data_IF_562822351258
#
_entry.id   IF_562822351258
#
_cell.length_a   1.000
_cell.length_b   1.000
_cell.length_c   1.000
_cell.angle_alpha   90.00
_cell.angle_beta   90.00
_cell.angle_gamma   90.00
#
_symmetry.space_group_name_H-M   'P 1'
#
loop_
_entity.id
_entity.type
_entity.pdbx_description
1 polymer ?
#
# COMPACT_ATOMS: atom_id res chain seq x y z
N UNK A 1 -21.43 -6.32 -0.03
CA UNK A 1 -20.66 -5.73 -1.17
C UNK A 1 -20.35 -4.39 -0.85
N UNK A 2 -19.02 -4.07 -0.36
CA UNK A 2 -18.32 -2.94 0.00
C UNK A 2 -18.22 -1.73 -0.85
N UNK A 3 -18.83 -0.92 -1.26
CA UNK A 3 -18.48 0.47 -2.15
C UNK A 3 -18.30 1.40 -1.63
N UNK A 4 -17.12 2.27 -1.39
CA UNK A 4 -16.58 3.75 -1.09
C UNK A 4 -16.72 4.51 -2.07
N UNK A 5 -17.68 5.80 -2.01
CA UNK A 5 -18.14 6.76 -3.17
C UNK A 5 -17.26 7.67 -2.52
N UNK A 6 -15.95 8.36 -3.06
CA UNK A 6 -16.02 10.25 -3.35
C UNK A 6 -16.97 11.02 -4.41
N UNK A 7 -17.61 11.81 -4.03
CA UNK A 7 -17.93 13.02 -4.56
C UNK A 7 -17.09 14.50 -4.60
N UNK A 8 -16.67 14.33 -6.39
CA UNK A 8 -15.98 15.69 -6.49
C UNK A 8 -16.91 16.53 -7.40
N UNK A 9 -16.78 17.70 -7.47
CA UNK A 9 -18.03 18.82 -7.89
C UNK A 9 -18.40 18.28 -9.69
N UNK A 10 -17.82 17.11 -10.48
CA UNK A 10 -18.22 17.15 -11.58
C UNK A 10 -17.96 15.69 -11.70
N UNK A 11 -17.25 14.71 -10.87
CA UNK A 11 -16.85 13.60 -11.44
C UNK A 11 -17.21 12.54 -9.95
N UNK A 12 -17.40 11.79 -9.41
CA UNK A 12 -17.78 10.88 -8.38
C UNK A 12 -16.79 9.49 -8.91
N UNK A 13 -15.51 8.97 -7.85
CA UNK A 13 -14.91 8.44 -7.93
C UNK A 13 -15.64 7.00 -6.85
N UNK A 14 -15.65 5.99 -7.48
CA UNK A 14 -16.32 4.51 -7.24
C UNK A 14 -15.56 3.77 -6.55
N UNK A 15 -15.11 3.75 -5.63
CA UNK A 15 -13.76 2.12 -4.91
C UNK A 15 -14.59 1.03 -4.30
N UNK A 16 -14.52 0.10 -5.93
CA UNK A 16 -15.34 -1.39 -5.32
C UNK A 16 -14.22 -2.33 -5.67
N UNK A 17 -14.57 -3.66 -4.81
CA UNK A 17 -13.46 -5.00 -4.97
C UNK A 17 -13.16 -4.96 -6.39
N UNK A 18 -12.50 -5.48 -6.65
CA UNK A 18 -12.12 -6.30 -7.97
C UNK A 18 -13.15 -7.32 -8.75
N UNK A 19 -13.88 -8.27 -8.11
CA UNK A 19 -14.82 -8.87 -8.14
C UNK A 19 -16.42 -8.16 -8.92
N UNK A 20 -16.02 -6.89 -8.21
CA UNK A 20 -17.81 -6.19 -7.97
C UNK A 20 -17.61 -5.39 -9.19
N UNK A 21 -16.31 -4.84 -9.71
CA UNK A 21 -16.17 -4.11 -11.29
C UNK A 21 -17.13 -4.64 -12.33
N UNK A 22 -16.78 -5.68 -12.59
CA UNK A 22 -17.58 -5.85 -13.76
C UNK A 22 -19.24 -6.22 -13.47
N UNK A 23 -19.48 -6.33 -12.62
CA UNK A 23 -20.96 -6.20 -12.28
C UNK A 23 -21.13 -4.63 -12.44
N UNK A 24 -20.19 -3.64 -11.67
CA UNK A 24 -20.62 -2.10 -11.99
C UNK A 24 -21.08 -1.53 -12.97
N UNK A 25 -20.02 -2.00 -13.69
CA UNK A 25 -19.94 -1.63 -15.21
C UNK A 25 -21.06 -2.03 -16.41
N UNK A 26 -21.26 -3.34 -15.53
CA UNK A 26 -22.25 -4.11 -16.62
C UNK A 26 -21.77 -4.68 -18.26
N UNK A 27 -22.34 -5.46 -19.00
CA UNK A 27 -21.83 -6.31 -20.10
C UNK A 27 -21.43 -4.78 -20.88
N UNK A 28 -20.69 -4.52 -21.30
CA UNK A 28 -19.63 -3.40 -22.25
C UNK A 28 -20.49 -2.13 -21.59
N UNK A 29 -19.93 -1.38 -20.63
CA UNK A 29 -20.32 -0.49 -19.94
C UNK A 29 -21.80 0.31 -20.19
N UNK A 30 -22.73 -0.82 -20.27
CA UNK A 30 -24.15 -0.20 -20.26
C UNK A 30 -24.33 0.42 -19.43
N UNK A 31 -24.42 -0.39 -18.18
CA UNK A 31 -24.71 -0.05 -16.89
C UNK A 31 -24.22 1.26 -16.40
N UNK A 32 -22.86 1.00 -16.64
CA UNK A 32 -22.28 2.50 -16.01
C UNK A 32 -22.95 3.77 -16.73
N UNK A 33 -23.00 3.71 -18.03
CA UNK A 33 -22.99 5.00 -18.69
C UNK A 33 -24.72 5.33 -18.24
N UNK A 34 -25.30 4.29 -18.50
CA UNK A 34 -26.80 4.68 -17.82
C UNK A 34 -27.18 5.19 -16.56
N UNK A 35 -25.83 4.97 -15.30
CA UNK A 35 -25.89 5.68 -13.91
C UNK A 35 -25.55 7.11 -14.35
N UNK A 36 -24.20 7.12 -15.50
CA UNK A 36 -23.81 8.50 -15.67
C UNK A 36 -24.83 9.64 -16.30
N UNK A 37 -25.52 9.32 -17.01
CA UNK A 37 -26.63 9.95 -17.93
C UNK A 37 -27.68 10.37 -16.11
N UNK A 38 -28.05 9.43 -15.75
CA UNK A 38 -29.05 9.84 -14.28
C UNK A 38 -28.49 10.06 -13.38
N UNK A 39 -27.00 10.52 -13.60
CA UNK A 39 -26.28 11.12 -12.09
C UNK A 39 -26.03 12.55 -12.46
N UNK A 40 -25.41 12.97 -13.80
CA UNK A 40 -25.40 13.62 -14.14
C UNK A 40 -23.90 14.28 -14.09
N UNK A 41 -23.27 13.08 -13.40
CA UNK A 41 -21.85 13.21 -13.28
C UNK A 41 -20.81 11.92 -13.85
N UNK A 42 -19.65 12.10 -14.60
CA UNK A 42 -18.38 11.05 -14.83
C UNK A 42 -18.45 9.90 -13.32
N UNK A 43 -18.76 8.69 -13.76
CA UNK A 43 -18.18 7.97 -12.70
C UNK A 43 -16.76 7.36 -13.16
N UNK A 44 -16.02 7.59 -12.27
CA UNK A 44 -14.80 6.69 -12.47
C UNK A 44 -14.55 5.61 -11.16
N UNK A 45 -14.62 3.96 -12.05
CA UNK A 45 -14.88 3.07 -11.28
C UNK A 45 -12.90 2.84 -11.02
N UNK A 46 -12.80 2.83 -9.97
CA UNK A 46 -11.44 2.32 -9.31
C UNK A 46 -11.26 1.04 -8.73
N UNK A 47 -10.64 -0.15 -8.63
CA UNK A 47 -10.83 -1.02 -7.92
C UNK A 47 -10.44 -0.66 -6.44
N UNK A 48 -11.04 -0.71 -5.35
CA UNK A 48 -10.58 -0.42 -3.94
C UNK A 48 -9.55 -2.09 -4.30
N UNK A 49 -8.25 -0.94 -4.43
CA UNK A 49 -6.97 -2.18 -3.67
C UNK A 49 -6.85 -2.04 -2.76
N UNK A 50 -7.08 -3.55 -2.16
CA UNK A 50 -7.31 -3.43 -0.76
C UNK A 50 -6.33 -2.79 0.02
N UNK A 51 -6.86 -2.05 0.65
CA UNK A 51 -6.27 -1.44 1.76
C UNK A 51 -5.86 -1.97 3.07
N UNK A 52 -4.74 -2.87 2.13
CA UNK A 52 -4.35 -3.91 3.34
C UNK A 52 -3.71 -3.44 4.58
N UNK A 53 -4.24 -2.92 5.44
CA UNK A 53 -3.66 -3.23 7.06
C UNK A 53 -2.96 -1.77 7.08
N UNK A 54 -3.22 -1.01 7.28
CA UNK A 54 -2.08 0.08 7.58
C UNK A 54 -3.09 1.63 7.40
N UNK A 55 -3.08 2.54 8.33
CA UNK A 55 -3.51 3.90 7.57
C UNK A 55 -1.95 4.61 7.06
N UNK A 56 -1.29 4.09 6.95
CA UNK A 56 0.13 4.97 6.43
C UNK A 56 0.16 5.18 4.86
N UNK A 57 0.85 5.91 4.05
CA UNK A 57 1.56 6.15 2.63
C UNK A 57 2.41 4.93 2.53
N UNK A 58 1.91 3.74 2.05
CA UNK A 58 3.05 3.02 2.01
C UNK A 58 4.21 3.95 0.62
N UNK A 59 5.60 3.30 0.88
CA UNK A 59 6.49 3.90 0.63
C UNK A 59 7.04 3.15 -0.16
N UNK A 60 7.51 3.18 -1.19
CA UNK A 60 8.73 2.28 -2.09
C UNK A 60 10.05 2.54 -1.56
N UNK A 61 10.47 0.79 -1.45
CA UNK A 61 12.05 0.69 -1.01
C UNK A 61 12.67 -0.09 -1.71
N UNK A 62 14.08 -0.03 -1.26
CA UNK A 62 15.15 -1.22 -2.32
C UNK A 62 15.30 -2.03 -1.12
N UNK A 63 15.27 -3.09 -0.85
CA UNK A 63 16.25 -3.88 0.09
C UNK A 63 17.71 -4.47 -0.37
N UNK A 64 18.35 -3.85 0.41
CA UNK A 64 19.88 -4.53 0.00
C UNK A 64 20.31 -5.72 1.05
N UNK A 65 20.64 -7.09 1.07
CA UNK A 65 20.94 -7.92 1.79
C UNK A 65 22.44 -8.16 1.60
N UNK A 66 23.35 -7.44 3.18
CA UNK A 66 24.85 -8.16 3.05
C UNK A 66 24.98 -8.92 4.22
N UNK A 67 26.54 -9.80 3.89
CA UNK A 67 26.72 -10.72 4.63
C UNK A 67 25.83 -11.08 6.27
N UNK A 68 26.22 -10.20 7.09
CA UNK A 68 25.73 -9.69 8.20
C UNK A 68 24.32 -8.49 8.73
N UNK A 69 24.10 -7.64 7.77
CA UNK A 69 23.36 -6.60 7.79
C UNK A 69 22.21 -6.35 6.44
N UNK A 70 20.80 -6.15 6.97
CA UNK A 70 19.86 -5.88 5.85
C UNK A 70 20.06 -4.30 5.74
N UNK A 71 19.83 -3.69 4.44
CA UNK A 71 19.65 -1.84 4.32
C UNK A 71 18.81 -1.88 3.48
N UNK A 72 17.70 -1.07 4.25
CA UNK A 72 16.55 -0.57 3.63
C UNK A 72 16.43 0.57 3.21
N UNK A 73 16.55 0.96 1.77
CA UNK A 73 16.56 2.11 0.75
C UNK A 73 15.49 2.84 0.71
N UNK A 74 15.18 4.01 0.94
CA UNK A 74 14.08 4.84 0.79
C UNK A 74 14.18 6.31 0.04
N UNK A 75 13.50 6.86 -0.06
CA UNK A 75 13.01 8.09 -0.99
C UNK A 75 14.18 9.24 0.29
N UNK A 76 14.57 10.10 -0.32
CA UNK A 76 14.87 11.26 0.46
C UNK A 76 14.13 12.20 1.33
N UNK A 77 12.79 12.03 0.89
CA UNK A 77 11.46 12.01 2.06
C UNK A 77 11.04 11.68 2.27
N UNK A 78 11.52 11.00 3.48
CA UNK A 78 11.77 10.13 4.40
C UNK A 78 12.32 10.47 5.58
N UNK A 79 13.35 10.86 5.35
CA UNK A 79 14.39 11.21 6.13
C UNK A 79 14.13 11.85 7.35
N UNK A 80 14.77 11.18 8.37
CA UNK A 80 14.32 11.50 9.81
C UNK A 80 13.00 11.17 9.89
N UNK A 81 12.06 10.96 9.31
CA UNK A 81 10.56 10.39 9.69
C UNK A 81 10.95 9.15 10.56
N UNK A 82 9.92 8.65 10.88
CA UNK A 82 9.70 7.12 12.03
C UNK A 82 9.14 6.61 10.99
N UNK A 83 9.45 5.28 10.20
CA UNK A 83 8.48 4.78 9.30
C UNK A 83 8.26 2.95 10.74
N UNK A 84 7.54 2.68 9.97
CA UNK A 84 6.93 1.61 10.72
C UNK A 84 7.26 0.51 9.49
N UNK A 85 7.44 -0.71 10.11
CA UNK A 85 7.63 -2.03 9.11
C UNK A 85 6.89 -3.10 9.26
N UNK A 86 5.91 -3.59 8.21
CA UNK A 86 5.12 -4.30 8.22
C UNK A 86 5.56 -5.52 7.74
N UNK A 87 5.73 -6.90 8.08
CA UNK A 87 5.70 -8.48 7.07
C UNK A 87 4.42 -8.75 7.13
N UNK A 88 3.85 -9.08 5.82
CA UNK A 88 2.54 -9.92 5.43
C UNK A 88 1.06 -9.28 6.13
N UNK A 89 1.84 -7.61 6.31
CA UNK A 89 0.38 -7.00 7.05
C UNK A 89 0.34 -6.73 8.78
N UNK A 90 1.87 -7.77 9.30
CA UNK A 90 1.54 -7.90 10.54
C UNK A 90 2.98 -6.73 11.07
N UNK A 91 2.55 -5.70 11.85
CA UNK A 91 3.53 -4.86 12.18
C UNK A 91 4.64 -5.37 13.29
N UNK A 92 5.95 -5.27 12.42
CA UNK A 92 7.36 -5.82 13.56
C UNK A 92 7.68 -4.55 14.40
N UNK A 93 8.26 -3.65 13.58
CA UNK A 93 8.93 -2.49 14.67
C UNK A 93 8.86 -1.63 13.69
N UNK A 94 9.01 -0.13 14.35
CA UNK A 94 9.33 0.89 14.07
C UNK A 94 11.05 1.36 14.06
N UNK A 95 11.16 1.68 12.82
CA UNK A 95 12.15 2.64 12.61
C UNK A 95 12.58 3.86 11.85
N UNK A 96 14.03 4.86 12.65
CA UNK A 96 14.07 6.01 12.26
C UNK A 96 14.96 5.97 10.83
N UNK A 97 14.25 6.56 9.91
CA UNK A 97 15.34 6.70 8.59
C UNK A 97 16.03 7.56 8.38
N UNK A 98 17.34 6.88 8.56
CA UNK A 98 18.76 7.74 8.88
C UNK A 98 18.50 9.05 7.48
N UNK A 99 20.01 10.21 8.19
CA UNK A 99 20.40 11.01 7.07
C UNK A 99 20.45 10.69 5.59
N UNK A 100 20.78 9.44 5.31
CA UNK A 100 20.88 9.07 3.55
C UNK A 100 19.48 7.98 3.69
N UNK A 101 18.82 8.63 3.80
CA UNK A 101 17.30 8.15 3.22
C UNK A 101 17.32 6.15 3.80
N UNK A 102 18.33 5.91 4.63
CA UNK A 102 18.50 4.85 4.91
C UNK A 102 18.28 3.90 6.16
N UNK A 103 17.61 2.46 6.69
CA UNK A 103 17.37 1.88 7.53
C UNK A 103 18.41 0.88 7.41
N UNK A 104 19.73 0.79 8.36
CA UNK A 104 20.69 -0.53 8.15
C UNK A 104 20.45 -1.56 9.74
N UNK A 105 19.94 -2.58 9.36
CA UNK A 105 19.41 -3.71 10.27
C UNK A 105 20.03 -4.51 10.52
N UNK A 106 20.80 -4.69 11.83
CA UNK A 106 21.71 -5.90 11.71
C UNK A 106 21.07 -7.48 11.90
N UNK A 107 21.12 -8.41 11.07
CA UNK A 107 20.83 -9.62 10.94
C UNK A 107 20.71 -10.32 12.83
N UNK A 108 21.62 -10.28 13.59
CA UNK A 108 21.82 -10.68 14.65
C UNK A 108 20.58 -9.75 15.53
N UNK A 109 19.89 -8.76 15.51
CA UNK A 109 19.38 -8.04 16.08
C UNK A 109 17.89 -8.51 16.41
N UNK A 110 16.98 -8.45 17.00
CA UNK A 110 15.40 -9.08 17.26
C UNK A 110 14.61 -8.43 16.22
N UNK A 111 14.84 -7.25 15.77
CA UNK A 111 14.01 -6.18 14.44
C UNK A 111 14.26 -7.39 12.90
N UNK A 112 15.76 -7.47 12.99
CA UNK A 112 16.41 -8.43 11.88
C UNK A 112 16.36 -9.42 11.59
N UNK A 113 16.13 -10.88 12.69
CA UNK A 113 15.56 -11.58 13.06
C UNK A 113 14.21 -12.33 12.27
N UNK A 114 13.21 -11.08 12.90
CA UNK A 114 11.93 -10.99 12.76
C UNK A 114 11.98 -10.59 10.96
N UNK A 115 12.58 -9.70 10.63
CA UNK A 115 12.85 -9.41 9.25
C UNK A 115 13.38 -10.54 8.13
N UNK A 116 14.27 -11.24 8.67
CA UNK A 116 14.60 -12.68 7.99
C UNK A 116 14.20 -13.44 7.80
N UNK A 117 13.16 -14.03 9.26
CA UNK A 117 12.33 -14.72 9.38
C UNK A 117 11.10 -14.68 7.99
N UNK A 118 10.80 -13.17 8.05
CA UNK A 118 9.96 -12.97 7.02
C UNK A 118 10.66 -13.14 4.94
N UNK A 119 11.40 -12.43 4.98
CA UNK A 119 12.33 -12.62 3.97
C UNK A 119 12.42 -14.36 3.40
N UNK A 120 12.61 -15.50 4.38
CA UNK A 120 12.77 -16.67 4.31
C UNK A 120 11.53 -17.74 4.48
N UNK A 121 10.39 -16.65 4.52
CA UNK A 121 9.25 -17.25 4.86
C UNK A 121 8.49 -16.37 3.12
N UNK A 122 8.82 -15.90 2.51
CA UNK A 122 9.07 -14.86 1.32
C UNK A 122 7.45 -14.27 1.43
N UNK A 123 7.25 -13.55 2.79
CA UNK A 123 6.15 -12.52 2.98
C UNK A 123 6.85 -10.81 2.75
N UNK A 124 5.82 -10.61 2.34
CA UNK A 124 5.71 -9.18 1.01
C UNK A 124 5.94 -8.52 2.21
N UNK A 125 7.05 -7.72 2.43
CA UNK A 125 7.36 -6.73 3.35
C UNK A 125 7.04 -5.78 2.85
N UNK A 126 6.17 -4.36 3.94
CA UNK A 126 5.88 -3.20 3.74
C UNK A 126 5.91 -2.02 4.33
N UNK A 127 5.93 -1.00 4.24
CA UNK A 127 6.89 0.02 4.98
C UNK A 127 5.98 1.00 4.95
N UNK A 128 5.30 1.54 6.52
CA UNK A 128 4.56 2.72 6.07
C UNK A 128 4.65 3.87 7.36
N UNK A 129 4.21 5.34 6.49
CA UNK A 129 4.90 6.32 7.71
C UNK A 129 3.67 6.95 8.93
#
# INVERSE_FOLDING_TARGET
PNAEVELKDNYAIVKVSRKAIPRLVGKGGLTISRLEKKLGIRLEVQPIQPKKVGEGEEVEFTIQETRNTINLNFNEELTGKTVSIHADGEFLFPATVSKKAQIRISKCSKAGKQLLKALNQGKTIRVTI
#
